data_IF_550425240922
#
_entry.id   IF_550425240922
#
_cell.length_a   1.000
_cell.length_b   1.000
_cell.length_c   1.000
_cell.angle_alpha   90.00
_cell.angle_beta   90.00
_cell.angle_gamma   90.00
#
_symmetry.space_group_name_H-M   'P 1'
#
loop_
_entity.id
_entity.type
_entity.pdbx_description
1 polymer ?
#
# COMPACT_ATOMS: atom_id res chain seq x y z
N UNK A 1 27.77 -15.53 -1.15
CA UNK A 1 27.60 -15.33 0.02
C UNK A 1 26.49 -14.06 -0.12
N UNK A 2 25.61 -14.83 0.60
CA UNK A 2 24.31 -13.76 1.32
C UNK A 2 24.17 -13.92 2.37
N UNK A 3 24.81 -13.88 3.23
CA UNK A 3 24.71 -13.83 4.83
C UNK A 3 24.95 -12.35 5.44
N UNK A 4 25.51 -10.95 4.56
CA UNK A 4 25.63 -10.28 4.99
C UNK A 4 25.33 -8.97 3.65
N UNK A 5 23.63 -8.75 3.48
CA UNK A 5 23.44 -8.16 2.31
C UNK A 5 22.59 -6.88 3.22
N UNK A 6 22.96 -5.77 2.94
CA UNK A 6 22.37 -4.66 3.54
C UNK A 6 20.51 -4.25 3.17
N UNK A 7 19.73 -4.09 4.55
CA UNK A 7 18.66 -3.90 4.09
C UNK A 7 18.36 -2.47 2.87
N UNK A 8 17.48 -3.16 2.05
CA UNK A 8 17.27 -2.18 0.89
C UNK A 8 15.35 -1.82 1.08
N UNK A 9 15.92 -0.72 1.00
CA UNK A 9 14.28 -0.15 0.88
C UNK A 9 13.72 0.21 -0.63
N UNK A 10 13.01 -0.12 -0.66
CA UNK A 10 11.49 -0.47 -1.91
C UNK A 10 11.19 1.37 -2.29
N UNK A 11 11.40 1.32 -4.00
CA UNK A 11 11.08 2.66 -4.67
C UNK A 11 9.42 2.85 -4.84
N UNK A 12 9.15 3.76 -4.99
CA UNK A 12 8.17 4.07 -5.61
C UNK A 12 6.71 3.27 -6.12
N UNK A 13 7.35 2.73 -7.24
CA UNK A 13 7.02 1.68 -8.05
C UNK A 13 6.37 0.14 -7.04
N UNK A 14 7.73 -0.31 -6.60
CA UNK A 14 7.65 -1.55 -5.47
C UNK A 14 6.73 -1.33 -4.12
N UNK A 15 6.48 -0.13 -3.80
CA UNK A 15 5.64 -0.28 -2.24
C UNK A 15 4.53 0.06 -2.76
N UNK A 16 3.67 0.76 -4.34
CA UNK A 16 2.67 0.72 -4.72
C UNK A 16 2.14 -0.80 -4.97
N UNK A 17 2.96 -1.38 -5.93
CA UNK A 17 2.83 -2.85 -6.48
C UNK A 17 2.69 -3.75 -4.73
N UNK A 18 3.48 -3.85 -4.30
CA UNK A 18 3.65 -4.77 -2.77
C UNK A 18 2.18 -3.83 -2.21
N UNK A 19 1.34 -3.05 -1.46
CA UNK A 19 0.38 -2.64 -1.08
C UNK A 19 -0.98 -3.48 -1.96
N UNK A 20 -0.91 -3.52 -3.75
CA UNK A 20 -1.47 -4.02 -4.48
C UNK A 20 -1.83 -5.44 -4.40
N UNK A 21 -0.85 -6.20 -4.21
CA UNK A 21 0.02 -7.72 -4.16
C UNK A 21 -1.04 -7.98 -2.78
N UNK A 22 -0.16 -7.60 -1.60
CA UNK A 22 -0.79 -8.45 -0.72
C UNK A 22 -2.60 -8.12 -0.28
N UNK A 23 -2.81 -7.16 -0.64
CA UNK A 23 -4.71 -6.56 -0.13
C UNK A 23 -5.31 -7.70 -1.64
N UNK A 24 -4.65 -8.47 -2.65
CA UNK A 24 -5.02 -9.30 -3.70
C UNK A 24 -5.56 -8.58 -4.92
N UNK A 25 -5.23 -7.16 -4.74
CA UNK A 25 -6.08 -6.17 -5.80
C UNK A 25 -4.93 -6.03 -7.03
N UNK A 26 -3.88 -6.40 -6.97
CA UNK A 26 -2.78 -6.41 -8.24
C UNK A 26 -3.69 -7.07 -9.54
N UNK A 27 -3.63 -6.32 -10.43
CA UNK A 27 -3.76 -6.89 -11.91
C UNK A 27 -2.60 -7.09 -12.46
N UNK A 28 -1.89 -8.49 -12.69
CA UNK A 28 -0.72 -9.06 -13.37
C UNK A 28 -0.94 -8.80 -15.02
N UNK A 29 -1.91 -8.41 -15.82
CA UNK A 29 -1.56 -8.36 -17.26
C UNK A 29 -0.76 -7.61 -17.82
N UNK A 30 -0.26 -8.15 -18.38
CA UNK A 30 1.43 -7.79 -19.23
C UNK A 30 0.95 -6.90 -20.33
N UNK A 31 1.47 -6.09 -20.84
CA UNK A 31 1.25 -5.10 -21.93
C UNK A 31 0.29 -4.35 -22.37
N UNK A 32 -0.15 -4.47 -23.49
CA UNK A 32 -1.32 -3.09 -23.65
C UNK A 32 -1.27 -1.45 -22.98
N UNK A 33 -2.38 -0.83 -23.13
CA UNK A 33 -2.37 0.75 -22.74
C UNK A 33 -2.16 0.90 -21.46
N UNK A 34 -1.21 2.12 -21.06
CA UNK A 34 -1.12 2.83 -20.02
C UNK A 34 -2.58 3.00 -19.18
N UNK A 35 -2.15 2.52 -17.76
CA UNK A 35 -3.82 2.69 -16.82
C UNK A 35 -3.10 4.35 -16.48
N UNK A 36 -4.70 4.62 -15.60
CA UNK A 36 -4.90 5.94 -15.22
C UNK A 36 -5.48 5.30 -13.53
N UNK A 37 -4.72 5.43 -12.87
CA UNK A 37 -4.95 5.15 -11.12
C UNK A 37 -6.23 5.98 -10.53
N UNK A 38 -7.06 5.97 -9.54
CA UNK A 38 -7.79 6.72 -9.06
C UNK A 38 -6.98 7.86 -8.20
N UNK A 39 -6.87 9.57 -8.49
CA UNK A 39 -6.01 10.27 -8.35
C UNK A 39 -7.58 11.03 -6.97
N UNK A 40 -6.82 11.69 -5.78
CA UNK A 40 -8.15 12.40 -5.03
C UNK A 40 -8.72 13.57 -5.62
N UNK A 41 -9.61 13.96 -5.39
CA UNK A 41 -10.17 15.22 -6.34
C UNK A 41 -9.34 16.33 -5.97
N UNK A 42 -8.79 16.22 -4.91
CA UNK A 42 -8.46 17.88 -4.51
C UNK A 42 -6.81 18.00 -4.89
N UNK A 43 -6.12 17.08 -5.70
CA UNK A 43 -4.60 16.58 -6.36
C UNK A 43 -5.29 17.34 -7.77
N UNK A 44 -6.12 16.58 -8.14
CA UNK A 44 -7.03 16.89 -9.83
C UNK A 44 -6.79 18.14 -9.75
N UNK A 45 -8.04 18.96 -8.43
CA UNK A 45 -8.27 20.02 -8.56
C UNK A 45 -6.90 21.61 -8.64
N UNK A 46 -5.69 20.89 -8.56
CA UNK A 46 -4.29 22.10 -8.52
C UNK A 46 -3.90 21.81 -9.93
N UNK A 47 -4.84 21.14 -10.66
CA UNK A 47 -3.72 21.15 -12.62
C UNK A 47 -4.33 22.49 -13.00
N UNK A 48 -3.92 23.09 -13.94
CA UNK A 48 -3.94 24.54 -14.46
C UNK A 48 -5.40 23.91 -15.08
N UNK A 49 -5.97 22.90 -16.05
CA UNK A 49 -7.50 22.69 -16.13
C UNK A 49 -7.63 21.84 -15.44
N UNK A 50 -8.83 21.87 -13.98
CA UNK A 50 -8.95 21.12 -13.09
C UNK A 50 -9.97 19.95 -14.02
N UNK A 51 -9.68 18.84 -13.54
CA UNK A 51 -10.27 17.58 -13.79
C UNK A 51 -10.32 17.19 -15.85
N UNK A 52 -9.31 17.83 -16.33
CA UNK A 52 -8.84 17.74 -17.75
C UNK A 52 -7.18 16.39 -17.96
N UNK A 53 -7.55 16.01 -19.00
CA UNK A 53 -6.59 14.93 -19.23
C UNK A 53 -5.99 13.75 -17.89
N UNK A 54 -7.22 13.51 -17.24
CA UNK A 54 -6.54 12.16 -16.61
C UNK A 54 -8.09 11.53 -16.28
N UNK A 55 -8.36 10.54 -17.70
CA UNK A 55 -9.37 9.69 -17.28
C UNK A 55 -9.18 8.70 -16.61
N UNK A 56 -9.75 8.61 -15.20
CA UNK A 56 -9.64 7.25 -14.26
C UNK A 56 -9.99 6.09 -15.13
N UNK A 57 -9.18 5.13 -14.91
CA UNK A 57 -9.15 3.62 -15.73
C UNK A 57 -10.26 2.83 -15.00
N UNK A 58 -10.85 2.21 -15.44
CA UNK A 58 -11.99 1.22 -14.93
C UNK A 58 -11.33 0.46 -13.35
N UNK A 59 -11.95 -0.05 -12.43
CA UNK A 59 -11.67 -0.51 -11.21
C UNK A 59 -10.65 -1.90 -11.49
N UNK A 60 -11.09 -2.58 -12.47
CA UNK A 60 -10.74 -3.78 -12.92
C UNK A 60 -9.12 -3.68 -13.53
N UNK A 61 -8.92 -2.31 -14.51
CA UNK A 61 -7.46 -2.06 -15.06
C UNK A 61 -6.86 -1.31 -14.18
N UNK A 62 -7.69 -0.28 -12.98
CA UNK A 62 -6.77 0.66 -12.20
C UNK A 62 -6.06 0.48 -11.40
N UNK A 63 -5.70 -1.40 -10.87
CA UNK A 63 -4.96 -2.16 -10.10
C UNK A 63 -3.49 -2.50 -10.63
N UNK A 64 -3.31 -2.26 -12.07
CA UNK A 64 -2.10 -2.58 -12.78
C UNK A 64 -0.97 -2.21 -12.10
N UNK A 65 0.25 -2.76 -12.65
CA UNK A 65 1.79 -2.54 -11.81
C UNK A 65 2.06 -1.45 -12.14
N UNK A 66 2.98 -1.07 -11.27
CA UNK A 66 2.97 0.42 -11.16
C UNK A 66 4.14 1.14 -12.81
N UNK A 67 4.73 0.02 -13.32
CA UNK A 67 5.27 0.58 -14.59
C UNK A 67 4.20 0.65 -15.88
N UNK A 68 2.72 0.17 -15.55
CA UNK A 68 1.69 0.54 -16.66
C UNK A 68 1.12 2.25 -16.44
N UNK A 69 1.41 2.52 -15.35
CA UNK A 69 0.44 4.18 -15.02
C UNK A 69 1.26 4.99 -15.59
N UNK A 70 0.31 5.77 -16.35
CA UNK A 70 0.29 6.80 -17.31
C UNK A 70 1.16 7.96 -16.67
N UNK A 71 2.17 8.60 -17.33
CA UNK A 71 3.20 9.41 -16.43
C UNK A 71 2.66 11.08 -16.93
N UNK A 72 2.33 11.96 -16.50
CA UNK A 72 1.86 12.91 -17.05
C UNK A 72 2.59 14.37 -16.09
N UNK A 73 3.28 15.04 -16.94
CA UNK A 73 4.41 16.14 -16.29
C UNK A 73 4.28 16.75 -15.10
N UNK A 74 2.81 17.21 -15.33
CA UNK A 74 1.98 18.46 -14.18
C UNK A 74 1.14 17.57 -13.43
N UNK A 75 1.30 15.78 -13.39
CA UNK A 75 0.43 15.30 -12.59
C UNK A 75 1.01 13.90 -11.97
N UNK A 76 1.66 14.24 -10.85
CA UNK A 76 1.90 12.82 -10.20
C UNK A 76 1.11 11.47 -9.29
N UNK A 77 1.53 10.75 -9.43
CA UNK A 77 -0.04 9.79 -8.51
C UNK A 77 0.33 10.12 -7.51
N UNK A 78 -0.68 10.56 -5.97
CA UNK A 78 0.37 10.85 -4.87
C UNK A 78 1.19 10.15 -4.28
N UNK A 79 0.51 8.67 -4.48
CA UNK A 79 1.83 7.70 -3.41
C UNK A 79 3.05 7.09 -4.24
N UNK A 80 2.95 7.46 -5.78
CA UNK A 80 4.56 7.34 -6.52
C UNK A 80 5.10 8.51 -6.39
N UNK A 81 4.56 9.92 -6.59
CA UNK A 81 5.09 11.13 -5.87
C UNK A 81 5.68 10.83 -4.12
N UNK A 82 4.98 10.79 -3.22
CA UNK A 82 5.59 10.65 -1.91
C UNK A 82 6.74 10.25 -1.52
N UNK A 83 6.93 9.19 -2.60
CA UNK A 83 7.99 7.41 -2.33
C UNK A 83 9.20 7.76 -3.29
N UNK A 84 9.71 9.04 -3.53
CA UNK A 84 10.77 9.47 -4.39
C UNK A 84 10.65 8.91 -5.67
N UNK A 85 9.44 8.98 -6.39
CA UNK A 85 8.83 8.50 -7.94
C UNK A 85 10.05 9.65 -8.56
N UNK A 86 10.84 9.08 -9.84
CA UNK A 86 11.64 10.18 -10.61
C UNK A 86 11.02 10.90 -11.04
N UNK A 87 11.86 12.29 -10.71
CA UNK A 87 10.76 13.46 -11.68
C UNK A 87 10.80 13.82 -12.95
N UNK A 88 9.72 14.24 -13.56
CA UNK A 88 8.86 14.03 -14.93
C UNK A 88 9.30 15.07 -15.74
N UNK A 89 10.17 16.36 -15.36
CA UNK A 89 10.46 17.50 -15.90
C UNK A 89 11.79 17.56 -16.10
N UNK A 90 12.52 16.86 -15.35
CA UNK A 90 14.52 16.72 -15.55
C UNK A 90 15.01 15.54 -15.15
N UNK A 91 15.78 15.71 -15.60
CA UNK A 91 17.07 14.16 -15.87
C UNK A 91 17.37 13.46 -14.38
N UNK A 92 16.81 12.53 -14.04
CA UNK A 92 17.12 11.75 -12.89
C UNK A 92 18.18 10.70 -12.90
N UNK A 93 19.47 11.00 -12.50
CA UNK A 93 20.86 10.19 -13.05
C UNK A 93 20.60 9.21 -12.00
N UNK A 94 20.14 9.28 -10.56
CA UNK A 94 20.45 8.76 -9.17
C UNK A 94 18.64 8.50 -8.90
N UNK A 95 17.74 7.41 -8.78
CA UNK A 95 16.51 7.13 -7.70
C UNK A 95 16.99 7.32 -6.65
N UNK A 96 16.64 8.27 -5.89
CA UNK A 96 17.14 8.10 -4.04
C UNK A 96 15.74 7.28 -3.55
N UNK A 97 15.76 6.82 -2.19
CA UNK A 97 15.00 6.53 -1.40
C UNK A 97 14.97 7.03 -0.27
N UNK A 98 14.22 8.04 0.37
CA UNK A 98 14.35 8.47 1.41
C UNK A 98 13.64 7.67 2.55
N UNK A 99 14.17 8.55 3.95
CA UNK A 99 12.93 8.08 4.84
C UNK A 99 12.70 9.48 5.86
N UNK A 100 11.21 9.43 5.25
CA UNK A 100 11.02 11.07 5.88
C UNK A 100 9.87 11.00 6.42
N UNK A 101 9.69 11.27 7.51
CA UNK A 101 8.28 11.39 8.38
C UNK A 101 6.78 11.52 7.52
N UNK A 102 6.98 12.50 6.79
CA UNK A 102 5.70 12.84 5.78
C UNK A 102 5.29 11.33 4.97
N UNK A 103 6.45 10.55 4.88
CA UNK A 103 5.70 9.35 3.95
C UNK A 103 5.39 8.38 4.67
N UNK A 104 5.44 7.79 6.30
CA UNK A 104 4.88 7.41 6.88
C UNK A 104 4.03 7.80 7.63
N UNK A 105 3.34 9.09 7.44
CA UNK A 105 2.21 10.27 8.25
C UNK A 105 1.09 10.00 6.74
N UNK A 106 1.86 10.03 5.71
CA UNK A 106 0.82 9.80 3.95
C UNK A 106 0.41 8.28 4.23
N UNK A 107 0.91 7.22 4.31
CA UNK A 107 0.59 6.18 3.98
C UNK A 107 -0.53 5.60 5.36
N UNK A 108 -0.27 6.38 6.39
CA UNK A 108 -1.23 5.93 7.33
C UNK A 108 -2.73 7.35 7.21
N UNK A 109 -2.54 8.13 6.67
CA UNK A 109 -3.57 9.00 5.87
C UNK A 109 -4.31 8.75 4.78
N UNK A 110 -3.62 8.19 4.21
CA UNK A 110 -3.49 8.38 2.26
C UNK A 110 -4.89 7.12 1.90
N UNK A 111 -5.79 8.07 0.92
CA UNK A 111 -6.84 7.22 0.94
C UNK A 111 -6.25 5.75 -0.24
N UNK A 112 -5.27 5.44 -0.57
CA UNK A 112 -5.01 4.54 -1.42
C UNK A 112 -4.71 3.34 -0.28
N UNK A 113 -4.08 4.00 0.52
CA UNK A 113 -3.37 2.84 1.72
C UNK A 113 -4.61 2.35 2.64
N UNK A 114 -5.41 3.58 3.20
CA UNK A 114 -6.61 3.04 3.79
C UNK A 114 -7.44 1.70 2.84
N UNK A 115 -7.85 2.61 1.06
CA UNK A 115 -8.23 1.27 0.39
C UNK A 115 -7.97 -0.15 0.86
N UNK A 116 -6.30 -0.25 0.87
CA UNK A 116 -5.78 -1.43 0.49
C UNK A 116 -6.07 -2.01 1.49
N UNK A 117 -5.47 -1.58 3.20
CA UNK A 117 -6.18 -1.67 4.36
C UNK A 117 -7.78 -2.78 4.19
N UNK A 118 -8.66 -1.79 3.26
CA UNK A 118 -9.69 -2.66 3.36
C UNK A 118 -10.37 -3.88 2.13
N UNK A 119 -9.33 -3.93 1.20
CA UNK A 119 -9.21 -5.31 0.75
C UNK A 119 -8.30 -6.39 1.70
N UNK A 120 -7.32 -5.97 2.30
CA UNK A 120 -6.68 -6.65 2.81
C UNK A 120 -7.62 -7.60 4.31
N UNK A 121 -8.15 -6.70 4.74
CA UNK A 121 -9.32 -6.96 5.63
C UNK A 121 -9.97 -8.21 5.14
N UNK A 122 -11.09 -7.58 4.53
CA UNK A 122 -11.75 -8.48 3.24
C UNK A 122 -11.42 -10.02 3.06
N UNK A 123 -9.98 -10.20 2.47
CA UNK A 123 -8.98 -10.75 1.76
C UNK A 123 -8.93 -12.07 3.07
N UNK A 124 -8.20 -11.76 4.58
CA UNK A 124 -8.12 -12.43 5.32
C UNK A 124 -9.65 -12.98 6.35
N UNK A 125 -10.41 -12.24 6.19
CA UNK A 125 -12.14 -12.65 6.39
C UNK A 125 -12.60 -13.94 5.68
N UNK A 126 -12.39 -13.55 4.43
CA UNK A 126 -12.40 -14.91 3.71
C UNK A 126 -11.53 -15.84 3.29
N UNK A 127 -10.15 -15.47 3.55
CA UNK A 127 -9.08 -16.64 3.93
C UNK A 127 -9.23 -17.85 5.07
N UNK A 128 -9.87 -16.53 6.22
CA UNK A 128 -9.70 -17.04 7.86
C UNK A 128 -10.60 -17.00 8.39
N UNK A 129 -12.01 -17.53 8.11
CA UNK A 129 -13.39 -16.53 8.55
C UNK A 129 -13.27 -16.94 10.24
N UNK A 130 -14.19 -15.93 10.47
CA UNK A 130 -14.04 -15.99 12.36
C UNK A 130 -13.19 -16.33 13.33
N UNK A 131 -11.87 -16.28 12.70
CA UNK A 131 -10.62 -16.29 13.20
C UNK A 131 -9.65 -15.63 13.74
N UNK A 132 -9.87 -14.46 13.81
CA UNK A 132 -8.66 -13.29 14.33
C UNK A 132 -7.35 -13.73 14.89
N UNK A 133 -6.75 -15.11 14.90
CA UNK A 133 -5.55 -15.54 15.78
C UNK A 133 -5.07 -15.67 13.87
N UNK A 134 -5.29 -16.43 13.27
CA UNK A 134 -5.07 -17.04 11.84
C UNK A 134 -5.25 -15.82 10.70
N UNK A 135 -6.46 -14.98 11.02
CA UNK A 135 -6.06 -13.49 10.16
C UNK A 135 -5.07 -12.87 10.90
N UNK A 136 -4.56 -12.20 11.80
CA UNK A 136 -3.02 -11.99 12.19
C UNK A 136 -1.98 -12.77 12.02
N UNK A 137 -1.87 -14.12 11.98
CA UNK A 137 -0.80 -14.67 11.16
C UNK A 137 -0.72 -14.41 9.89
N UNK A 138 -1.84 -14.77 9.29
CA UNK A 138 -1.62 -14.82 7.71
C UNK A 138 -1.44 -12.90 7.23
N UNK A 139 -1.84 -11.85 7.64
CA UNK A 139 -1.48 -10.55 7.45
C UNK A 139 0.17 -10.48 7.43
N UNK A 140 0.99 -11.41 8.48
CA UNK A 140 2.06 -10.65 8.88
C UNK A 140 2.30 -11.29 7.93
N UNK A 141 2.45 -12.93 7.67
CA UNK A 141 2.96 -13.81 6.31
C UNK A 141 3.25 -13.08 5.32
N UNK A 142 1.89 -12.37 5.04
CA UNK A 142 1.36 -11.82 3.61
C UNK A 142 2.46 -10.09 3.49
N UNK A 143 2.62 -9.47 4.80
CA UNK A 143 3.14 -7.95 4.99
C UNK A 143 4.94 -8.40 4.75
N UNK A 144 5.27 -9.25 5.64
CA UNK A 144 6.46 -9.29 6.01
C UNK A 144 7.22 -10.70 5.63
N UNK A 145 6.08 -11.78 5.19
CA UNK A 145 7.18 -12.97 4.59
C UNK A 145 7.67 -13.95 5.59
N UNK A 146 7.57 -13.53 6.90
CA UNK A 146 7.94 -14.18 8.44
C UNK A 146 7.06 -14.59 8.66
N UNK A 147 7.36 -15.83 9.67
CA UNK A 147 6.45 -16.68 10.98
C UNK A 147 6.34 -15.66 11.95
N UNK A 148 5.26 -15.38 12.22
CA UNK A 148 5.18 -14.75 13.87
C UNK A 148 5.35 -15.49 14.68
N UNK A 149 5.56 -14.58 16.08
CA UNK A 149 6.25 -15.14 17.43
C UNK A 149 4.80 -15.72 17.83
N UNK A 150 3.92 -16.50 19.07
CA UNK A 150 2.68 -16.46 19.49
C UNK A 150 2.61 -15.17 20.53
N UNK A 151 3.62 -14.57 21.25
CA UNK A 151 3.53 -13.06 22.01
C UNK A 151 2.97 -12.63 20.75
N UNK A 152 3.51 -12.10 19.83
CA UNK A 152 2.93 -11.12 18.65
C UNK A 152 1.49 -11.46 18.21
N UNK A 153 1.41 -12.72 17.84
CA UNK A 153 0.10 -12.95 17.45
C UNK A 153 -1.11 -13.01 18.97
N UNK A 154 -0.71 -12.84 20.22
CA UNK A 154 -1.47 -12.39 21.01
C UNK A 154 -1.89 -10.87 21.57
N UNK A 155 -0.50 -10.16 21.03
CA UNK A 155 -0.51 -8.90 21.19
C UNK A 155 -1.16 -8.08 20.13
N UNK A 156 -1.34 -8.77 19.21
CA UNK A 156 -1.96 -8.25 17.92
C UNK A 156 -3.66 -8.72 18.30
N UNK A 157 -3.92 -9.65 18.30
CA UNK A 157 -5.90 -10.09 18.74
C UNK A 157 -6.01 -9.14 19.86
N UNK A 158 -4.99 -9.01 21.08
CA UNK A 158 -5.77 -8.13 21.80
C UNK A 158 -6.00 -6.92 21.26
N UNK A 159 -5.15 -6.34 20.65
CA UNK A 159 -5.17 -4.89 20.02
C UNK A 159 -6.33 -4.54 19.04
N UNK A 160 -6.83 -5.68 18.27
CA UNK A 160 -8.04 -5.67 17.55
C UNK A 160 -9.34 -5.68 18.56
N UNK A 161 -8.94 -6.71 19.69
CA UNK A 161 -9.91 -7.03 20.92
C UNK A 161 -10.31 -5.53 21.31
N UNK A 162 -9.56 -4.37 21.72
CA UNK A 162 -9.33 -3.20 22.28
C UNK A 162 -9.84 -2.12 21.95
N UNK A 163 -9.86 -2.57 20.45
CA UNK A 163 -10.38 -1.57 19.28
C UNK A 163 -11.65 -1.39 19.27
N UNK A 164 -12.14 -2.95 19.50
CA UNK A 164 -14.06 -3.21 19.46
C UNK A 164 -14.29 -2.98 20.63
N UNK A 165 -13.48 -3.45 21.70
CA UNK A 165 -14.12 -2.41 23.22
C UNK A 165 -14.27 -1.16 23.19
N UNK A 166 -13.62 -0.14 22.49
CA UNK A 166 -13.93 1.21 22.18
C UNK A 166 -14.74 1.45 21.30
N UNK A 167 -15.78 0.23 20.79
CA UNK A 167 -17.32 0.76 20.37
C UNK A 167 -16.91 0.85 18.75
N UNK A 168 -15.79 0.27 17.84
CA UNK A 168 -15.87 -0.20 16.56
C UNK A 168 -16.24 -1.59 16.27
N UNK A 169 -16.53 -1.70 15.02
CA UNK A 169 -17.22 -3.23 14.90
C UNK A 169 -15.88 -4.05 14.77
N UNK A 170 -16.06 -4.97 14.40
CA UNK A 170 -14.77 -6.20 14.50
C UNK A 170 -14.72 -6.08 12.95
N UNK A 171 -14.99 -5.68 11.71
CA UNK A 171 -14.62 -5.36 10.59
C UNK A 171 -13.78 -4.08 10.70
N UNK A 172 -13.84 -3.75 10.98
CA UNK A 172 -13.40 -2.29 11.42
C UNK A 172 -11.97 -2.36 12.24
N UNK A 173 -11.82 -2.87 13.87
CA UNK A 173 -10.78 -3.60 14.14
C UNK A 173 -9.68 -4.08 13.59
N UNK A 174 -10.29 -4.97 12.28
CA UNK A 174 -9.07 -5.44 11.19
C UNK A 174 -8.82 -4.70 10.09
N UNK A 175 -9.34 -4.14 9.58
CA UNK A 175 -9.02 -3.04 8.97
C UNK A 175 -8.00 -2.24 9.75
N UNK A 176 -8.17 -1.61 10.40
CA UNK A 176 -7.22 -0.67 10.99
C UNK A 176 -5.97 -1.43 11.48
N UNK A 177 -5.87 -2.83 12.05
CA UNK A 177 -5.08 -3.48 12.27
C UNK A 177 -4.27 -4.08 10.52
N UNK A 178 -4.91 -4.31 9.65
CA UNK A 178 -4.27 -4.47 7.94
C UNK A 178 -3.39 -2.92 8.52
N UNK A 179 -4.29 -1.53 8.59
CA UNK A 179 -3.46 -0.40 8.25
C UNK A 179 -2.09 -0.74 8.95
N UNK A 180 -2.12 -0.79 10.26
CA UNK A 180 -0.76 -0.77 10.84
C UNK A 180 0.41 -1.57 10.30
N UNK A 181 -0.37 -2.97 10.22
CA UNK A 181 0.37 -4.06 9.56
C UNK A 181 1.32 -3.66 7.86
N UNK A 182 0.35 -3.04 7.19
CA UNK A 182 0.95 -2.30 5.79
C UNK A 182 1.54 -1.19 6.32
N UNK A 183 1.81 -0.86 7.50
CA UNK A 183 2.86 0.91 7.88
C UNK A 183 3.93 0.32 8.74
N UNK A 184 4.17 -1.20 8.62
CA UNK A 184 5.38 -1.10 9.53
C UNK A 184 6.72 -1.16 8.61
N UNK A 185 7.61 -1.26 9.30
CA UNK A 185 9.02 -0.46 8.75
C UNK A 185 9.18 -1.93 8.05
N UNK A 186 9.32 -2.91 8.48
CA UNK A 186 9.25 -4.28 7.62
C UNK A 186 8.58 -4.56 6.54
N UNK A 187 7.27 -3.75 6.34
CA UNK A 187 6.98 -3.72 5.31
C UNK A 187 7.65 -3.08 4.17
N UNK A 188 8.06 -2.24 3.98
CA UNK A 188 8.67 -1.35 2.95
C UNK A 188 10.85 -1.95 2.60
N UNK A 189 10.91 -2.77 3.77
CA UNK A 189 12.25 -3.28 3.20
C UNK A 189 12.41 -4.46 3.17
N UNK A 190 13.52 -4.92 2.24
CA UNK A 190 13.60 -6.21 1.44
C UNK A 190 15.04 -6.59 2.66
N UNK A 191 15.05 -7.90 3.62
CA UNK A 191 16.17 -8.20 3.94
C UNK A 191 17.25 -9.27 3.01
#
# INVERSE_FOLDING_TARGET
LFWRQPMRRLAAEEVRDSFLQVSGQLNEQMGGESIYPPIPRDVLAGQSVPGSGWNTSPPDQANRRSVYVHLKRSLQVPILGQFDQADTDTSCPVRYTTTVPAQALGLLNGAFSNDQAAHLARRLEKERPSDLRAQAERAIRLTTGRTPSSTELDADVAYMKSVVASGASASEALRQYCLLALNTSEFIYLD
#
